data_IF_218232944635
#
_entry.id   IF_218232944635
#
_cell.length_a   1.000
_cell.length_b   1.000
_cell.length_c   1.000
_cell.angle_alpha   90.00
_cell.angle_beta   90.00
_cell.angle_gamma   90.00
#
_symmetry.space_group_name_H-M   'P 1'
#
loop_
_entity.id
_entity.type
_entity.pdbx_description
1 polymer ?
#
# COMPACT_ATOMS: atom_id res chain seq x y z
N UNK A 1 38.92 -38.36 -30.77
CA UNK A 1 39.73 -37.45 -31.25
C UNK A 1 38.62 -36.71 -31.50
N UNK A 2 38.42 -35.18 -31.52
CA UNK A 2 39.12 -34.41 -31.01
C UNK A 2 38.94 -33.29 -29.99
N UNK A 3 39.72 -33.05 -28.89
CA UNK A 3 39.43 -31.68 -27.57
C UNK A 3 39.68 -30.65 -28.44
N UNK A 4 38.61 -29.57 -28.28
CA UNK A 4 39.12 -27.91 -28.21
C UNK A 4 38.92 -27.42 -26.53
N UNK A 5 40.17 -27.17 -25.90
CA UNK A 5 39.93 -26.47 -24.96
C UNK A 5 40.46 -25.00 -25.47
N UNK A 6 39.44 -24.29 -24.94
CA UNK A 6 39.45 -22.94 -24.84
C UNK A 6 39.53 -22.72 -23.76
N UNK A 7 40.83 -22.30 -23.68
CA UNK A 7 42.12 -21.22 -21.95
C UNK A 7 41.82 -20.33 -21.33
N UNK A 8 40.94 -20.16 -19.97
CA UNK A 8 41.59 -18.57 -18.71
C UNK A 8 41.97 -17.52 -19.57
N UNK A 9 41.91 -16.60 -19.37
CA UNK A 9 42.51 -15.16 -18.58
C UNK A 9 41.36 -14.32 -17.76
N UNK A 10 41.80 -15.07 -16.24
CA UNK A 10 41.59 -14.35 -14.80
C UNK A 10 42.47 -12.88 -15.32
N UNK A 11 42.15 -11.88 -14.93
CA UNK A 11 42.47 -10.48 -14.16
C UNK A 11 42.59 -10.15 -13.42
N UNK A 12 42.35 -10.18 -12.62
CA UNK A 12 42.66 -9.34 -10.78
C UNK A 12 43.57 -8.29 -11.52
N UNK A 13 42.89 -7.31 -10.57
CA UNK A 13 43.31 -6.19 -10.64
C UNK A 13 43.94 -5.87 -8.88
N UNK A 14 44.44 -5.79 -7.99
CA UNK A 14 45.04 -5.70 -6.95
C UNK A 14 45.80 -4.52 -7.20
N UNK A 15 45.89 -2.94 -6.28
CA UNK A 15 46.21 -1.66 -5.97
C UNK A 15 44.94 -1.03 -5.04
N UNK A 16 45.64 -1.19 -3.74
CA UNK A 16 46.65 -0.44 -3.21
C UNK A 16 46.41 0.76 -3.00
N UNK A 17 46.26 1.25 -1.71
CA UNK A 17 46.03 2.30 -0.63
C UNK A 17 46.90 3.40 -1.12
N UNK A 18 46.62 4.43 -1.22
CA UNK A 18 47.46 5.71 -0.88
C UNK A 18 46.69 6.96 -0.05
N UNK A 19 46.53 6.80 1.23
CA UNK A 19 46.27 7.99 2.44
C UNK A 19 47.79 8.97 1.99
N UNK A 20 47.48 10.72 1.77
CA UNK A 20 47.92 11.46 2.12
C UNK A 20 47.13 12.89 1.64
N UNK A 21 47.17 13.61 3.28
CA UNK A 21 47.43 15.04 2.92
C UNK A 21 46.12 16.14 2.31
N UNK A 22 45.80 16.01 3.74
CA UNK A 22 45.09 17.51 3.95
C UNK A 22 45.97 18.76 3.01
N UNK A 23 45.53 19.81 2.18
CA UNK A 23 45.83 21.14 2.37
C UNK A 23 45.35 22.29 1.66
N UNK A 24 46.02 22.99 3.19
CA UNK A 24 44.99 24.07 3.81
C UNK A 24 45.19 24.95 2.83
N UNK A 25 44.13 25.28 2.11
CA UNK A 25 44.12 26.86 0.83
C UNK A 25 43.60 27.55 1.76
N UNK A 26 44.10 28.65 2.20
CA UNK A 26 43.62 30.25 2.63
C UNK A 26 43.44 30.95 1.60
N UNK A 27 42.19 31.22 1.84
CA UNK A 27 41.43 32.05 0.47
C UNK A 27 41.53 33.50 1.74
N UNK A 28 41.89 34.79 1.24
CA UNK A 28 41.76 35.68 2.56
C UNK A 28 40.58 36.28 2.63
N UNK A 29 39.90 36.63 3.77
CA UNK A 29 39.05 37.57 4.13
C UNK A 29 38.36 38.57 3.61
N UNK A 30 36.76 38.21 2.84
CA UNK A 30 36.50 39.50 2.69
C UNK A 30 35.13 39.37 3.82
N UNK A 31 35.72 40.72 4.50
CA UNK A 31 34.58 41.34 5.64
C UNK A 31 33.21 41.00 5.40
N UNK A 32 32.57 40.76 5.42
CA UNK A 32 30.77 40.72 5.72
C UNK A 32 30.14 40.46 7.30
N UNK A 33 29.92 42.09 7.35
CA UNK A 33 29.92 42.99 8.94
C UNK A 33 28.56 41.74 9.40
N UNK A 34 28.55 40.53 9.77
CA UNK A 34 27.47 40.02 10.88
C UNK A 34 26.77 41.43 11.48
N UNK A 35 26.06 42.08 11.12
CA UNK A 35 25.41 42.98 12.46
C UNK A 35 24.73 41.97 13.45
N UNK A 36 25.13 42.18 14.66
CA UNK A 36 24.11 41.22 15.13
C UNK A 36 22.98 41.59 16.02
N UNK A 37 21.98 40.74 15.64
CA UNK A 37 20.44 40.82 16.00
C UNK A 37 20.79 40.96 17.87
N UNK A 38 20.77 42.60 18.12
CA UNK A 38 20.07 42.98 18.78
C UNK A 38 18.66 42.35 19.06
N UNK A 39 18.37 41.41 19.67
CA UNK A 39 17.02 41.11 20.19
C UNK A 39 16.95 42.18 20.94
N UNK A 40 15.80 43.17 20.50
CA UNK A 40 15.39 43.95 21.43
C UNK A 40 14.24 43.61 21.99
N UNK A 41 14.39 43.43 22.82
CA UNK A 41 13.22 43.31 24.23
C UNK A 41 12.31 44.36 24.30
N UNK A 42 11.31 43.71 23.27
CA UNK A 42 10.01 45.26 23.47
C UNK A 42 9.79 44.49 25.47
N UNK A 43 10.00 46.09 26.23
CA UNK A 43 9.13 46.24 26.87
C UNK A 43 7.85 46.03 26.79
N UNK A 44 7.68 44.72 27.41
CA UNK A 44 5.91 44.79 28.01
C UNK A 44 5.85 45.75 28.89
N UNK A 45 5.12 46.80 28.85
CA UNK A 45 4.21 47.91 29.55
C UNK A 45 3.35 47.38 30.19
N UNK A 46 3.60 47.00 31.21
CA UNK A 46 3.27 46.14 32.26
C UNK A 46 2.82 47.29 33.02
N UNK A 47 2.40 48.61 32.81
CA UNK A 47 1.41 49.83 33.78
C UNK A 47 -0.26 48.87 34.02
N UNK A 48 0.14 48.29 35.28
CA UNK A 48 -1.80 47.90 35.62
C UNK A 48 -1.80 46.27 36.23
N UNK A 49 -0.24 45.88 36.31
CA UNK A 49 -0.50 44.54 37.17
C UNK A 49 0.59 44.52 38.46
N UNK A 50 0.92 45.72 38.63
CA UNK A 50 1.22 45.56 40.27
C UNK A 50 0.45 45.27 40.94
N UNK A 51 -0.62 44.89 41.13
CA UNK A 51 -1.05 44.36 42.17
C UNK A 51 -0.19 43.13 42.93
N UNK A 52 0.72 43.97 44.32
CA UNK A 52 0.76 42.92 44.90
C UNK A 52 0.54 41.65 45.40
N UNK A 53 1.12 40.90 44.58
CA UNK A 53 0.97 39.06 44.79
C UNK A 53 0.45 38.78 46.65
N UNK A 54 1.16 39.42 47.20
CA UNK A 54 1.05 39.29 48.68
C UNK A 54 -0.08 39.95 49.10
N UNK A 55 -1.25 39.85 48.56
CA UNK A 55 -2.76 41.09 49.06
C UNK A 55 -3.45 40.36 48.46
N UNK A 56 -3.31 39.35 47.60
CA UNK A 56 -4.67 38.29 47.15
C UNK A 56 -4.20 37.52 47.82
N UNK A 57 -5.80 37.23 48.49
CA UNK A 57 -5.81 36.13 49.94
C UNK A 57 -6.13 34.99 48.88
N UNK A 58 -4.88 33.94 49.66
CA UNK A 58 -5.26 32.12 50.22
C UNK A 58 -6.30 31.56 49.48
N UNK A 59 -6.00 31.86 47.81
CA UNK A 59 -6.47 30.85 47.28
C UNK A 59 -5.64 29.95 46.96
N UNK A 60 -6.10 28.28 47.27
CA UNK A 60 -5.40 27.24 47.38
C UNK A 60 -5.50 26.57 45.48
N UNK A 61 -4.58 25.81 45.59
CA UNK A 61 -4.07 25.35 44.25
C UNK A 61 -4.86 24.14 43.49
N UNK A 62 -6.25 24.29 43.88
CA UNK A 62 -7.88 23.99 43.43
C UNK A 62 -8.45 24.98 42.73
N UNK A 63 -8.12 26.15 42.31
CA UNK A 63 -8.78 27.14 41.30
C UNK A 63 -8.56 27.27 40.00
N UNK A 64 -9.11 26.82 38.95
CA UNK A 64 -9.25 27.57 37.78
C UNK A 64 -9.39 28.91 37.41
N UNK A 65 -8.33 29.55 37.14
CA UNK A 65 -9.10 30.69 36.39
C UNK A 65 -9.26 30.90 35.55
N UNK A 66 -10.79 31.26 34.83
CA UNK A 66 -11.16 31.20 33.58
C UNK A 66 -10.17 31.80 32.58
N UNK A 67 -9.87 31.26 31.54
CA UNK A 67 -8.56 32.50 30.64
C UNK A 67 -9.48 33.29 30.46
N UNK A 68 -9.22 34.11 30.08
CA UNK A 68 -9.21 35.95 29.68
C UNK A 68 -9.90 35.70 28.74
N UNK A 69 -11.17 36.08 27.63
CA UNK A 69 -11.14 35.62 26.76
C UNK A 69 -11.47 36.52 25.42
N UNK A 70 -10.75 35.09 24.91
CA UNK A 70 -10.11 35.86 23.32
C UNK A 70 -10.40 37.06 23.01
N UNK A 71 -9.81 38.36 22.57
CA UNK A 71 -10.31 38.85 22.12
C UNK A 71 -10.69 38.86 20.43
N UNK A 72 -11.91 39.43 20.63
CA UNK A 72 -12.70 38.95 19.01
C UNK A 72 -11.78 38.92 17.65
N UNK A 73 -11.61 37.57 17.68
CA UNK A 73 -10.54 37.77 15.82
C UNK A 73 -11.65 38.78 14.99
N UNK A 74 -10.52 39.51 14.53
CA UNK A 74 -10.84 40.36 13.42
C UNK A 74 -11.71 39.50 12.11
N UNK A 75 -12.80 40.02 11.62
CA UNK A 75 -13.37 39.69 10.85
C UNK A 75 -12.38 39.52 9.92
N UNK A 76 -10.97 38.32 9.00
CA UNK A 76 -10.42 38.04 7.95
C UNK A 76 -11.63 38.55 7.07
N UNK A 77 -11.58 39.51 6.14
CA UNK A 77 -12.26 40.10 4.85
C UNK A 77 -12.20 38.73 4.16
N UNK A 78 -13.04 38.98 3.47
CA UNK A 78 -13.03 37.45 2.47
C UNK A 78 -11.92 37.62 1.34
N UNK A 79 -11.53 36.29 1.65
CA UNK A 79 -10.17 36.68 0.17
C UNK A 79 -11.09 36.93 -1.14
N UNK A 80 -10.44 38.21 -2.10
CA UNK A 80 -10.79 38.42 -3.01
C UNK A 80 -11.22 37.11 -3.79
N UNK A 81 -12.76 36.49 -4.66
CA UNK A 81 -12.39 35.26 -5.41
C UNK A 81 -11.59 35.23 -6.28
N UNK A 82 -10.88 34.23 -6.61
CA UNK A 82 -9.93 34.12 -7.88
C UNK A 82 -10.97 34.32 -9.30
N UNK A 83 -10.72 35.09 -9.73
CA UNK A 83 -10.91 35.64 -11.37
C UNK A 83 -11.15 34.69 -11.85
N UNK A 84 -10.20 33.43 -12.36
CA UNK A 84 -10.06 32.11 -13.11
C UNK A 84 -11.73 30.84 -12.80
N UNK A 85 -11.71 31.16 -11.00
CA UNK A 85 -13.12 30.62 -10.85
C UNK A 85 -14.63 31.78 -11.70
N UNK A 86 -14.01 32.86 -11.22
CA UNK A 86 -15.45 33.66 -12.23
C UNK A 86 -15.99 33.12 -13.36
N UNK A 87 -14.13 33.08 -14.20
CA UNK A 87 -14.46 32.54 -15.26
C UNK A 87 -15.25 31.90 -16.03
N UNK A 88 -14.48 30.32 -15.26
CA UNK A 88 -15.29 29.02 -15.46
C UNK A 88 -16.48 29.38 -15.11
N UNK A 89 -16.90 29.83 -14.14
CA UNK A 89 -18.48 29.86 -13.67
C UNK A 89 -19.40 30.24 -15.13
N UNK A 90 -18.75 31.55 -15.63
CA UNK A 90 -19.74 32.28 -16.55
C UNK A 90 -19.69 31.32 -17.68
N UNK A 91 -18.56 30.80 -17.43
CA UNK A 91 -18.07 29.52 -19.34
C UNK A 91 -19.69 28.22 -19.03
N UNK A 92 -19.42 28.04 -18.15
CA UNK A 92 -20.49 26.85 -17.38
C UNK A 92 -22.08 27.76 -17.80
N UNK A 93 -21.86 28.17 -17.45
CA UNK A 93 -23.20 28.96 -17.26
C UNK A 93 -23.63 29.11 -19.04
N UNK A 94 -22.93 29.84 -19.61
CA UNK A 94 -22.92 30.32 -20.93
C UNK A 94 -23.38 29.07 -21.85
N UNK A 95 -22.42 27.91 -21.78
CA UNK A 95 -22.58 26.79 -21.98
C UNK A 95 -24.38 26.03 -22.39
N UNK A 96 -24.57 26.18 -20.81
CA UNK A 96 -25.81 25.45 -20.21
C UNK A 96 -26.79 26.30 -21.10
N UNK A 97 -26.88 27.88 -20.88
CA UNK A 97 -27.67 28.57 -21.73
C UNK A 97 -28.20 28.28 -23.34
N UNK A 98 -27.00 28.07 -23.58
CA UNK A 98 -26.70 28.23 -25.26
C UNK A 98 -27.22 26.20 -25.53
N UNK A 99 -26.92 25.64 -24.87
CA UNK A 99 -28.04 24.09 -25.10
C UNK A 99 -29.42 24.41 -24.27
N UNK A 100 -29.90 24.81 -23.50
CA UNK A 100 -31.21 25.18 -23.26
C UNK A 100 -31.50 25.75 -24.44
N UNK A 101 -31.13 26.49 -25.19
CA UNK A 101 -31.76 27.38 -26.21
C UNK A 101 -31.48 26.68 -27.38
N UNK A 102 -30.99 25.55 -27.44
CA UNK A 102 -30.74 24.70 -28.86
C UNK A 102 -31.74 23.26 -28.80
N UNK A 103 -31.83 23.46 -27.28
CA UNK A 103 -32.88 21.43 -27.29
C UNK A 103 -34.68 22.43 -27.64
N UNK A 104 -34.82 23.54 -26.97
CA UNK A 104 -35.99 23.97 -26.96
C UNK A 104 -36.19 24.56 -28.51
N UNK A 105 -35.42 24.85 -29.17
CA UNK A 105 -35.36 25.45 -30.92
C UNK A 105 -34.18 25.36 -31.55
N UNK A 106 -34.59 24.13 -32.03
CA UNK A 106 -33.14 23.01 -32.54
C UNK A 106 -32.63 24.01 -34.23
N UNK A 107 -33.08 25.46 -34.49
CA UNK A 107 -32.75 26.28 -35.25
C UNK A 107 -31.14 25.36 -36.19
N UNK A 108 -30.31 25.72 -37.24
CA UNK A 108 -29.12 25.43 -37.64
C UNK A 108 -28.28 26.21 -36.97
N UNK A 109 -28.54 27.42 -36.50
CA UNK A 109 -27.90 28.70 -36.09
C UNK A 109 -27.61 28.47 -34.18
N UNK A 110 -28.90 28.14 -33.87
CA UNK A 110 -28.72 27.78 -32.58
C UNK A 110 -27.48 26.45 -31.93
N UNK A 111 -27.98 25.17 -32.77
CA UNK A 111 -27.39 24.30 -33.01
C UNK A 111 -25.80 24.30 -33.23
N UNK A 112 -25.32 25.70 -33.83
CA UNK A 112 -24.30 26.12 -34.59
C UNK A 112 -23.68 26.70 -33.16
N UNK A 113 -24.38 27.72 -32.47
CA UNK A 113 -23.72 28.33 -31.60
C UNK A 113 -23.23 27.50 -30.44
N UNK A 114 -24.22 26.73 -29.93
CA UNK A 114 -23.98 25.50 -28.97
C UNK A 114 -22.49 24.48 -29.18
N UNK A 115 -22.54 24.40 -30.57
CA UNK A 115 -22.04 23.28 -31.20
C UNK A 115 -20.10 24.00 -30.97
N UNK A 116 -20.47 25.04 -31.71
CA UNK A 116 -18.73 26.12 -31.57
C UNK A 116 -18.47 26.01 -29.78
N UNK A 117 -19.01 26.43 -29.08
CA UNK A 117 -18.88 26.85 -27.62
C UNK A 117 -18.54 25.74 -26.95
N UNK A 118 -19.21 24.65 -27.52
CA UNK A 118 -19.00 23.27 -26.89
C UNK A 118 -17.41 22.75 -27.01
N UNK A 119 -16.96 22.90 -27.98
CA UNK A 119 -15.40 22.87 -28.92
C UNK A 119 -14.65 23.58 -27.83
N UNK A 120 -14.85 25.26 -27.54
CA UNK A 120 -13.85 25.69 -27.11
C UNK A 120 -13.64 25.23 -25.66
N UNK A 121 -15.00 24.87 -24.98
CA UNK A 121 -14.75 24.03 -23.63
C UNK A 121 -14.02 22.75 -23.46
N UNK A 122 -14.70 22.01 -24.77
CA UNK A 122 -13.10 21.07 -25.19
C UNK A 122 -12.25 21.23 -25.32
N UNK A 123 -11.54 22.04 -25.72
CA UNK A 123 -10.14 22.35 -26.28
C UNK A 123 -9.58 22.66 -24.78
N UNK A 124 -10.12 23.70 -24.03
CA UNK A 124 -9.46 24.09 -22.56
C UNK A 124 -9.48 22.68 -22.05
N UNK A 125 -10.30 21.84 -21.67
CA UNK A 125 -10.18 20.77 -21.20
C UNK A 125 -8.98 19.62 -22.00
N UNK A 126 -8.85 19.75 -23.01
CA UNK A 126 -7.54 19.21 -23.52
C UNK A 126 -6.33 19.83 -23.44
N UNK A 127 -5.97 20.85 -22.88
CA UNK A 127 -5.04 21.83 -22.76
C UNK A 127 -4.62 21.71 -21.41
N UNK A 128 -5.68 21.22 -20.36
CA UNK A 128 -5.10 20.96 -19.42
C UNK A 128 -4.80 19.27 -19.06
N UNK A 129 -5.74 18.18 -19.71
CA UNK A 129 -5.15 16.76 -20.09
C UNK A 129 -3.50 16.92 -20.03
N UNK A 130 -3.41 18.12 -21.11
CA UNK A 130 -2.08 17.92 -21.68
C UNK A 130 -1.07 17.99 -20.52
N UNK A 131 -0.87 19.45 -20.11
CA UNK A 131 -0.41 19.86 -18.89
C UNK A 131 -0.57 19.31 -17.61
N UNK A 132 -1.77 18.23 -17.12
CA UNK A 132 -1.67 17.57 -15.91
C UNK A 132 -0.88 16.24 -16.89
N UNK A 133 -0.69 15.95 -17.83
CA UNK A 133 -0.07 14.75 -18.20
C UNK A 133 1.83 14.98 -18.30
N UNK A 134 1.95 15.98 -18.52
CA UNK A 134 3.36 16.95 -18.49
C UNK A 134 4.20 17.41 -17.11
N UNK A 135 2.83 17.48 -15.99
CA UNK A 135 3.35 17.66 -14.79
C UNK A 135 3.83 16.35 -14.10
N UNK A 136 3.07 15.42 -14.16
CA UNK A 136 3.11 13.89 -13.76
C UNK A 136 4.43 13.25 -13.99
N UNK A 137 4.75 13.47 -15.28
CA UNK A 137 6.16 13.33 -15.99
C UNK A 137 6.89 13.88 -15.45
N UNK A 138 7.45 14.98 -14.71
CA UNK A 138 8.26 15.84 -13.94
C UNK A 138 8.24 15.43 -12.59
N UNK A 139 7.04 15.92 -12.02
CA UNK A 139 6.75 15.46 -10.38
C UNK A 139 6.83 13.76 -9.79
N UNK A 140 8.02 13.01 -10.06
CA UNK A 140 8.19 11.47 -9.49
C UNK A 140 6.88 10.77 -8.48
N UNK A 141 6.57 11.85 -7.90
CA UNK A 141 5.97 11.72 -6.79
C UNK A 141 4.23 11.61 -7.10
N UNK A 142 4.01 12.07 -8.04
CA UNK A 142 2.49 11.93 -8.79
C UNK A 142 2.51 10.78 -10.00
N UNK A 143 3.64 10.24 -9.86
CA UNK A 143 3.66 8.83 -10.90
C UNK A 143 3.32 7.63 -10.04
N UNK A 144 2.04 7.54 -10.02
CA UNK A 144 1.44 6.53 -9.51
C UNK A 144 2.24 5.29 -9.53
N UNK A 145 2.59 4.84 -10.76
CA UNK A 145 3.53 3.59 -11.11
C UNK A 145 4.70 3.23 -10.47
N UNK A 146 5.24 4.12 -9.89
CA UNK A 146 6.41 4.47 -8.86
C UNK A 146 6.19 3.21 -7.49
N UNK A 147 4.96 4.23 -7.03
CA UNK A 147 4.47 3.69 -5.67
C UNK A 147 3.75 2.56 -5.71
N UNK A 148 2.86 2.10 -6.71
CA UNK A 148 2.34 1.07 -6.32
C UNK A 148 2.80 -0.06 -7.87
N UNK A 149 1.99 -0.71 -8.06
CA UNK A 149 2.22 -1.60 -8.93
C UNK A 149 2.08 -1.00 -10.66
N UNK A 150 3.41 -1.22 -11.27
CA UNK A 150 3.98 -0.37 -12.55
C UNK A 150 2.80 -0.54 -13.76
N UNK A 151 2.89 0.40 -14.59
CA UNK A 151 1.63 0.64 -15.66
C UNK A 151 3.07 0.33 -16.99
N UNK A 152 4.29 0.01 -16.75
CA UNK A 152 4.71 -0.38 -18.06
C UNK A 152 4.52 -2.24 -18.45
N UNK A 153 4.06 -2.64 -19.54
CA UNK A 153 3.83 -4.13 -19.62
C UNK A 153 5.58 -4.73 -18.92
N UNK A 154 6.75 -4.51 -19.26
CA UNK A 154 7.95 -4.75 -19.22
C UNK A 154 8.12 -4.66 -17.59
N UNK A 155 7.99 -3.25 -17.31
CA UNK A 155 8.27 -2.98 -15.39
C UNK A 155 7.35 -4.26 -14.79
N UNK A 156 5.65 -4.53 -15.45
CA UNK A 156 4.98 -5.11 -14.51
C UNK A 156 5.12 -6.77 -14.26
N UNK A 157 6.14 -7.09 -15.47
CA UNK A 157 6.66 -8.70 -15.36
C UNK A 157 7.87 -8.61 -14.11
N UNK A 158 8.82 -7.87 -14.56
CA UNK A 158 10.09 -7.20 -13.12
C UNK A 158 9.38 -7.30 -11.78
N UNK A 159 8.30 -6.64 -11.72
CA UNK A 159 7.86 -6.20 -10.32
C UNK A 159 6.95 -7.52 -9.45
N UNK A 160 6.33 -8.64 -10.80
CA UNK A 160 5.50 -9.78 -10.04
C UNK A 160 6.70 -10.76 -10.33
N UNK A 161 7.87 -10.67 -10.87
CA UNK A 161 8.65 -11.73 -10.30
C UNK A 161 9.53 -11.33 -9.49
N UNK A 162 9.88 -9.77 -8.83
CA UNK A 162 10.11 -9.44 -7.71
C UNK A 162 9.13 -9.54 -6.43
N UNK A 163 8.06 -10.01 -6.83
CA UNK A 163 7.00 -10.35 -5.55
C UNK A 163 6.89 -11.76 -5.49
N UNK A 164 6.77 -12.99 -6.52
CA UNK A 164 7.19 -14.02 -6.48
C UNK A 164 8.67 -14.47 -5.74
N UNK A 165 9.14 -13.65 -5.95
CA UNK A 165 10.45 -14.29 -4.97
C UNK A 165 10.64 -13.42 -3.72
N UNK A 166 9.70 -12.41 -2.92
CA UNK A 166 9.51 -12.00 -1.90
C UNK A 166 8.56 -13.44 -1.04
N UNK A 167 8.14 -13.83 -1.99
CA UNK A 167 6.49 -14.42 -1.53
C UNK A 167 6.71 -15.63 -1.10
N UNK A 168 8.09 -16.11 -2.18
CA UNK A 168 8.62 -17.44 -2.09
C UNK A 168 9.88 -17.82 -0.39
N UNK A 169 10.45 -16.50 -0.10
CA UNK A 169 11.18 -16.03 0.61
C UNK A 169 10.23 -16.42 2.08
N UNK A 170 8.67 -15.92 2.16
CA UNK A 170 8.02 -15.46 3.13
C UNK A 170 7.58 -16.62 3.28
N UNK A 171 6.94 -17.89 2.64
CA UNK A 171 6.41 -19.48 2.52
C UNK A 171 7.83 -20.23 3.20
N UNK A 172 8.95 -20.21 2.64
CA UNK A 172 10.01 -20.61 2.98
C UNK A 172 10.13 -20.74 4.57
N UNK A 173 10.20 -19.26 5.15
CA UNK A 173 10.60 -18.90 6.53
C UNK A 173 8.95 -19.70 7.41
N UNK A 174 7.85 -19.58 6.44
CA UNK A 174 6.56 -19.99 7.33
C UNK A 174 6.41 -21.00 7.74
N UNK A 175 7.07 -22.37 7.09
CA UNK A 175 7.11 -23.17 7.37
C UNK A 175 8.02 -24.39 8.06
N UNK A 176 8.57 -23.29 8.63
CA UNK A 176 9.20 -23.49 10.53
C UNK A 176 8.16 -23.75 11.51
N UNK A 177 7.32 -22.68 11.45
CA UNK A 177 6.34 -22.40 12.78
C UNK A 177 4.80 -22.59 11.89
N UNK A 178 4.19 -23.04 10.70
CA UNK A 178 3.10 -23.51 9.91
C UNK A 178 3.34 -24.63 9.20
N UNK A 179 2.18 -25.54 9.41
CA UNK A 179 1.53 -26.61 8.15
C UNK A 179 0.68 -26.05 7.68
N UNK A 180 0.22 -26.64 6.74
CA UNK A 180 -1.44 -27.27 5.64
C UNK A 180 -1.89 -28.42 6.12
N UNK A 181 -3.31 -28.12 5.93
CA UNK A 181 -4.12 -28.85 6.67
C UNK A 181 -4.80 -29.25 4.84
N UNK A 182 -4.88 -30.50 4.10
CA UNK A 182 -5.18 -30.75 2.96
C UNK A 182 -6.39 -31.75 3.50
N UNK A 183 -7.82 -31.46 3.16
CA UNK A 183 -8.80 -32.13 3.23
C UNK A 183 -9.80 -32.29 2.14
N UNK A 184 -9.58 -33.64 2.10
CA UNK A 184 -9.93 -34.48 0.38
C UNK A 184 -10.57 -35.63 0.61
N UNK A 185 -11.63 -36.01 -0.64
CA UNK A 185 -11.90 -37.11 -0.58
C UNK A 185 -11.11 -38.49 -1.85
N UNK A 186 -11.03 -39.57 -2.03
CA UNK A 186 -10.64 -40.68 -2.61
C UNK A 186 -11.37 -40.43 -3.95
N UNK A 187 -13.00 -40.41 -3.95
CA UNK A 187 -13.92 -40.31 -4.93
C UNK A 187 -13.89 -39.21 -5.64
N UNK A 188 -12.91 -38.01 -5.29
CA UNK A 188 -13.25 -36.47 -5.90
C UNK A 188 -11.71 -36.25 -7.10
N UNK A 189 -12.55 -36.43 -8.28
CA UNK A 189 -11.49 -35.86 -9.26
C UNK A 189 -10.69 -34.85 -9.18
N UNK A 190 -10.94 -33.87 -8.59
CA UNK A 190 -10.39 -32.21 -8.39
C UNK A 190 -9.10 -32.64 -7.63
N UNK A 191 -9.70 -33.43 -6.36
CA UNK A 191 -8.34 -34.04 -5.49
C UNK A 191 -7.45 -34.94 -5.68
N UNK A 192 -7.68 -35.75 -6.83
CA UNK A 192 -6.29 -36.10 -7.65
C UNK A 192 -5.47 -35.63 -8.47
N UNK A 193 -5.79 -34.43 -8.83
CA UNK A 193 -5.38 -33.39 -9.70
C UNK A 193 -4.59 -32.26 -8.78
N UNK A 194 -5.49 -31.85 -7.60
CA UNK A 194 -4.74 -31.25 -6.97
C UNK A 194 -3.25 -31.59 -5.89
N UNK A 195 -3.45 -33.15 -5.36
CA UNK A 195 -2.69 -33.87 -4.65
C UNK A 195 -0.97 -33.59 -5.33
N UNK A 196 -0.53 -33.99 -6.47
CA UNK A 196 0.53 -34.25 -7.00
C UNK A 196 1.21 -32.64 -7.03
N UNK A 197 0.06 -31.48 -7.16
CA UNK A 197 0.61 -30.35 -7.41
C UNK A 197 1.12 -29.46 -5.95
N UNK A 198 -0.05 -29.77 -4.87
CA UNK A 198 0.55 -29.85 -2.94
C UNK A 198 1.73 -30.40 -3.02
N UNK A 199 1.76 -31.39 -3.27
CA UNK A 199 3.18 -32.46 -2.97
C UNK A 199 4.25 -32.21 -3.50
N UNK A 200 4.17 -31.38 -4.95
CA UNK A 200 5.54 -30.54 -5.41
C UNK A 200 5.50 -29.24 -4.32
N UNK A 201 4.52 -28.41 -4.12
CA UNK A 201 4.70 -27.40 -3.41
C UNK A 201 5.50 -27.39 -1.82
N UNK A 202 4.90 -28.63 -1.23
CA UNK A 202 5.64 -29.52 -0.48
C UNK A 202 7.04 -29.32 -0.09
N UNK A 203 7.64 -30.13 -1.07
CA UNK A 203 9.03 -30.22 -1.46
C UNK A 203 9.98 -29.16 -2.02
N UNK A 204 9.16 -28.19 -2.99
CA UNK A 204 9.87 -26.82 -3.36
C UNK A 204 9.90 -25.58 -1.98
N UNK A 205 9.16 -25.81 -1.01
CA UNK A 205 8.96 -24.45 0.17
C UNK A 205 9.44 -25.18 1.25
N UNK A 206 9.10 -26.51 1.77
CA UNK A 206 9.65 -27.46 2.65
C UNK A 206 8.19 -27.25 3.81
N UNK A 207 7.22 -27.17 3.76
CA UNK A 207 5.59 -26.95 3.70
C UNK A 207 5.50 -28.46 4.39
N UNK A 208 5.52 -28.94 5.76
CA UNK A 208 4.34 -29.52 6.02
C UNK A 208 2.92 -30.08 5.71
N UNK A 209 2.81 -31.09 5.18
CA UNK A 209 1.13 -31.36 4.98
C UNK A 209 0.37 -32.48 6.01
N UNK A 210 -0.47 -32.23 6.00
CA UNK A 210 -1.51 -33.02 7.10
C UNK A 210 -2.70 -33.08 6.28
N UNK A 211 -2.64 -34.69 5.18
CA UNK A 211 -3.86 -34.59 4.55
C UNK A 211 -4.61 -35.62 5.30
N UNK A 212 -6.44 -35.52 5.35
CA UNK A 212 -7.64 -35.85 6.10
C UNK A 212 -8.45 -35.88 4.96
N UNK A 213 -9.07 -37.65 5.14
CA UNK A 213 -9.76 -37.65 3.97
C UNK A 213 -10.87 -37.93 4.79
N UNK A 214 -11.76 -37.83 3.79
CA UNK A 214 -13.71 -37.65 4.46
C UNK A 214 -14.26 -38.79 4.35
N UNK A 215 -13.88 -39.73 3.49
CA UNK A 215 -14.70 -40.84 2.78
C UNK A 215 -12.92 -42.31 3.61
N UNK A 216 -11.87 -41.96 4.22
CA UNK A 216 -11.02 -42.96 4.47
C UNK A 216 -10.63 -43.24 3.65
N UNK A 217 -10.12 -42.78 2.75
CA UNK A 217 -9.66 -43.37 1.23
C UNK A 217 -8.43 -42.91 1.64
N UNK A 218 -7.59 -43.19 0.59
CA UNK A 218 -5.67 -42.38 0.00
C UNK A 218 -5.79 -41.73 -1.02
N UNK A 219 -4.92 -40.85 -1.43
CA UNK A 219 -4.55 -40.75 -2.76
C UNK A 219 -2.83 -40.98 -2.87
N UNK A 220 -2.87 -41.34 -3.88
CA UNK A 220 -1.32 -41.93 -4.45
C UNK A 220 0.22 -41.07 -3.50
N UNK A 221 -0.16 -39.52 -3.81
CA UNK A 221 0.45 -39.13 -3.04
C UNK A 221 0.50 -38.96 -1.53
N UNK A 222 -0.27 -39.49 -0.47
CA UNK A 222 -0.61 -38.76 0.78
C UNK A 222 -1.54 -40.47 1.09
N UNK A 223 -0.58 -41.54 1.02
CA UNK A 223 -0.54 -42.48 1.74
C UNK A 223 -0.68 -42.58 2.89
N UNK A 224 -0.07 -41.90 3.56
CA UNK A 224 -0.07 -41.98 5.21
C UNK A 224 -1.24 -40.82 5.65
N UNK A 225 -2.49 -40.54 4.86
CA UNK A 225 -3.61 -39.92 5.17
C UNK A 225 -4.40 -40.21 6.22
N UNK A 226 -5.07 -39.26 6.84
CA UNK A 226 -6.00 -39.56 8.28
C UNK A 226 -7.02 -39.57 7.63
N UNK A 227 -8.14 -40.73 8.25
CA UNK A 227 -9.38 -40.46 8.40
C UNK A 227 -9.84 -39.07 9.26
N UNK A 228 -10.76 -38.49 8.89
CA UNK A 228 -11.38 -37.54 9.31
C UNK A 228 -12.00 -37.99 10.79
N UNK A 229 -11.53 -36.99 12.01
CA UNK A 229 -11.61 -37.65 13.57
C UNK A 229 -13.10 -36.57 13.98
N UNK A 230 -13.59 -35.55 12.88
CA UNK A 230 -14.37 -34.33 13.36
C UNK A 230 -14.01 -33.06 12.96
N UNK A 231 -12.46 -33.24 11.97
CA UNK A 231 -12.08 -32.10 12.21
C UNK A 231 -12.60 -30.77 10.98
N UNK A 232 -13.01 -31.86 10.34
CA UNK A 232 -13.93 -31.39 8.64
C UNK A 232 -14.94 -30.52 8.67
N UNK A 233 -15.76 -31.37 10.40
CA UNK A 233 -17.00 -30.61 10.80
C UNK A 233 -16.74 -29.37 11.35
N UNK A 234 -15.48 -29.51 12.11
CA UNK A 234 -14.95 -27.76 13.19
C UNK A 234 -14.57 -26.92 12.00
N UNK A 235 -14.20 -27.17 10.94
CA UNK A 235 -13.10 -26.63 9.62
C UNK A 235 -14.70 -25.84 8.62
N UNK A 236 -16.23 -26.08 9.48
CA UNK A 236 -17.28 -26.35 8.10
C UNK A 236 -17.03 -26.51 6.79
N UNK A 237 -16.16 -27.31 6.47
CA UNK A 237 -15.51 -27.90 5.49
C UNK A 237 -16.54 -28.79 4.33
N UNK A 238 -17.12 -28.52 3.48
CA UNK A 238 -18.18 -28.57 2.59
C UNK A 238 -17.80 -28.82 1.62
N UNK A 239 -16.68 -28.66 1.11
CA UNK A 239 -16.43 -28.42 -0.25
C UNK A 239 -14.84 -28.95 -0.93
N UNK A 240 -14.76 -29.76 -1.31
CA UNK A 240 -13.22 -30.83 -1.52
C UNK A 240 -12.92 -30.09 -3.16
N UNK A 241 -11.13 -30.35 -3.14
CA UNK A 241 -10.23 -30.45 -2.19
C UNK A 241 -10.31 -29.15 -1.42
N UNK A 242 -10.18 -28.59 -0.04
CA UNK A 242 -9.85 -28.12 0.97
C UNK A 242 -8.57 -27.62 1.41
N UNK A 243 -7.96 -26.36 1.36
CA UNK A 243 -6.33 -26.18 2.04
C UNK A 243 -6.60 -25.16 3.19
N UNK A 244 -5.94 -25.39 4.21
CA UNK A 244 -5.75 -24.39 5.86
C UNK A 244 -4.64 -24.50 5.60
N UNK A 245 -4.34 -23.03 6.35
CA UNK A 245 -2.84 -22.82 7.01
C UNK A 245 -3.42 -22.87 8.35
N UNK A 246 -2.67 -23.91 9.27
CA UNK A 246 -2.29 -23.82 10.40
C UNK A 246 -1.16 -23.41 11.09
N UNK A 247 -1.03 -22.73 12.12
CA UNK A 247 -0.33 -22.58 13.25
C UNK A 247 -0.81 -23.27 14.56
N UNK A 248 0.47 -24.34 14.94
CA UNK A 248 0.25 -25.01 15.63
C UNK A 248 0.33 -24.73 17.12
N UNK A 249 1.27 -23.27 17.31
CA UNK A 249 1.65 -22.91 18.62
C UNK A 249 0.95 -21.81 19.12
N UNK A 250 -0.16 -21.36 17.92
CA UNK A 250 -0.75 -20.68 18.14
C UNK A 250 -2.43 -20.68 17.83
N UNK A 251 -2.44 -22.01 17.94
CA UNK A 251 -4.15 -22.98 17.78
C UNK A 251 -4.92 -22.03 16.66
N UNK A 252 -4.33 -21.39 15.34
CA UNK A 252 -4.83 -20.92 14.66
C UNK A 252 -5.19 -21.75 12.99
N UNK A 253 -6.08 -21.70 12.54
CA UNK A 253 -6.27 -22.37 11.40
C UNK A 253 -6.97 -21.36 10.27
N UNK A 254 -6.55 -21.12 9.60
CA UNK A 254 -7.22 -20.22 8.46
C UNK A 254 -7.19 -21.02 6.59
N UNK A 255 -8.33 -20.75 6.16
CA UNK A 255 -8.37 -20.94 4.72
C UNK A 255 -8.03 -20.95 3.88
N UNK A 256 -6.87 -21.27 3.05
CA UNK A 256 -5.60 -20.98 1.97
C UNK A 256 -6.85 -20.97 0.59
N UNK A 257 -7.98 -21.79 0.21
CA UNK A 257 -8.82 -22.03 -0.74
C UNK A 257 -9.66 -23.16 -0.97
N UNK A 258 -10.56 -23.22 -1.29
CA UNK A 258 -10.90 -24.33 -2.22
C UNK A 258 -11.28 -24.48 -3.58
N UNK A 259 -10.72 -25.79 -3.77
CA UNK A 259 -10.91 -26.53 -5.13
C UNK A 259 -9.14 -26.25 -5.56
N UNK A 260 -9.74 -26.85 -7.05
CA UNK A 260 -7.98 -27.05 -7.73
C UNK A 260 -7.34 -25.63 -7.56
N UNK A 261 -5.80 -25.57 -6.93
CA UNK A 261 -5.38 -24.61 -6.96
C UNK A 261 -3.64 -24.97 -7.66
N UNK A 262 -3.12 -23.78 -8.59
CA UNK A 262 -2.12 -23.78 -8.94
C UNK A 262 -0.94 -23.41 -8.12
N UNK A 263 0.46 -24.08 -8.44
CA UNK A 263 1.70 -23.81 -7.32
C UNK A 263 1.44 -21.60 -7.12
N UNK A 264 1.59 -21.06 -8.29
CA UNK A 264 1.33 -19.68 -7.81
C UNK A 264 0.56 -19.47 -6.70
N UNK A 265 -0.30 -20.27 -7.28
CA UNK A 265 -1.49 -19.31 -6.17
C UNK A 265 -1.92 -19.93 -5.10
N UNK A 266 -1.22 -21.07 -4.91
CA UNK A 266 -0.71 -21.40 -3.36
C UNK A 266 0.42 -20.64 -2.49
N UNK A 267 0.99 -20.32 -3.63
CA UNK A 267 2.35 -19.32 -3.18
C UNK A 267 1.94 -18.64 -2.65
N UNK A 268 1.19 -17.28 -3.54
CA UNK A 268 0.46 -15.60 -3.43
C UNK A 268 -0.43 -15.86 -2.24
N UNK A 269 -1.30 -17.20 -1.86
CA UNK A 269 -2.83 -16.85 -1.18
C UNK A 269 -1.49 -17.13 0.47
N UNK A 270 -0.98 -18.53 0.64
CA UNK A 270 -0.28 -18.78 1.85
C UNK A 270 0.83 -17.18 2.46
N UNK A 271 1.18 -16.96 1.46
CA UNK A 271 2.33 -15.58 1.42
C UNK A 271 1.04 -14.58 1.64
N UNK A 272 0.09 -14.19 1.33
CA UNK A 272 -1.12 -13.34 1.74
C UNK A 272 -1.33 -13.46 3.30
N UNK A 273 -1.72 -14.56 3.76
CA UNK A 273 -2.02 -14.83 4.93
C UNK A 273 -0.83 -14.58 5.70
N UNK A 274 0.07 -14.85 5.43
CA UNK A 274 1.57 -14.53 6.31
C UNK A 274 1.50 -13.30 6.94
N UNK A 275 1.13 -12.41 5.85
CA UNK A 275 1.16 -10.92 6.10
C UNK A 275 0.03 -10.16 6.82
N UNK A 276 -1.22 -10.95 6.32
CA UNK A 276 -2.50 -10.40 7.31
C UNK A 276 -2.29 -11.18 8.68
N UNK A 277 -2.91 -9.68 9.67
CA UNK A 277 -2.86 -10.09 10.77
C UNK A 277 -4.20 -10.95 11.22
N UNK A 278 -4.18 -11.93 12.22
CA UNK A 278 -5.29 -12.94 12.42
C UNK A 278 -6.49 -11.85 12.47
N UNK A 279 -7.30 -12.05 11.98
CA UNK A 279 -8.86 -11.79 12.18
C UNK A 279 -9.14 -12.52 13.19
N UNK A 280 -10.25 -12.42 14.04
CA UNK A 280 -10.96 -13.14 15.36
C UNK A 280 -10.79 -14.95 14.96
N UNK A 281 -9.57 -15.31 14.79
CA UNK A 281 -9.85 -17.15 14.55
C UNK A 281 -11.09 -17.60 14.79
N UNK A 282 -11.73 -18.59 13.91
CA UNK A 282 -12.56 -19.46 14.76
C UNK A 282 -11.91 -20.54 15.15
N UNK A 283 -12.71 -19.94 16.75
CA UNK A 283 -11.66 -20.67 18.42
C UNK A 283 -12.71 -21.81 18.36
N UNK A 284 -11.65 -22.98 17.97
CA UNK A 284 -12.25 -24.62 17.77
C UNK A 284 -13.06 -24.38 19.95
N UNK A 285 -13.95 -24.22 20.45
CA UNK A 285 -14.57 -24.14 21.24
C UNK A 285 -16.13 -24.69 21.61
N UNK A 286 -16.56 -25.97 21.11
CA UNK A 286 -17.66 -26.43 21.50
C UNK A 286 -17.65 -27.53 21.19
N UNK A 287 -17.19 -28.24 22.24
CA UNK A 287 -18.01 -29.92 22.49
C UNK A 287 -19.42 -29.88 22.90
N UNK A 288 -20.24 -30.85 22.08
CA UNK A 288 -21.42 -30.78 22.35
C UNK A 288 -21.41 -31.81 24.19
N UNK A 289 -22.50 -31.42 25.23
CA UNK A 289 -22.64 -32.32 26.06
C UNK A 289 -23.50 -33.35 25.71
#
# INVERSE_FOLDING_TARGET
MSHLHVRTTARRITGALVLAVAAAVTIPHAAQAAEAETQSVETVNGADATVTYWLEHREGWFWYRDPTPAKPRTPIAPAQRPKDLTDFEAMQQRLEVLKRVAVMNPTDANLLAYMRYQRLVMDKSQVFADRWQRLVWREPELDYGLTGRPTNAMAINVFDDHQRDRDAVTVRNLAATHGLIFVFRSDCPFCHRFAPILKRFEQDFGMTVLAVSLDGGILPEYRDARADNGIAARLNTTTVPALYLTAPSRREIRPVGFGLMSGSDLLERIAALARDKPEASVSLTGAPQ
#
